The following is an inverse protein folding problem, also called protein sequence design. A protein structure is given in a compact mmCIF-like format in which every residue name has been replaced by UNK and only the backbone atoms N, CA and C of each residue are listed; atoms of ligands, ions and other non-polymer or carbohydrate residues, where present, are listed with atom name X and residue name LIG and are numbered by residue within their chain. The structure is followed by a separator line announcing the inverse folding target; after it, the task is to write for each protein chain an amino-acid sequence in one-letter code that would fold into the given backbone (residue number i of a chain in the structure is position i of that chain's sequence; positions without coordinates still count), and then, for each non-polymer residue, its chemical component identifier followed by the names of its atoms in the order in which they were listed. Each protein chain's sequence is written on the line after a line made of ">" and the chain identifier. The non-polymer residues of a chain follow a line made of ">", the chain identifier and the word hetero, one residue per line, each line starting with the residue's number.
data_IF_138935314259
#
_entry.id   IF_138935314259
#
_cell.length_a   1.000
_cell.length_b   1.000
_cell.length_c   1.000
_cell.angle_alpha   90.00
_cell.angle_beta   90.00
_cell.angle_gamma   90.00
#
_symmetry.space_group_name_H-M   'P 1'
#
loop_
_entity.id
_entity.type
_entity.pdbx_description
1 polymer ?
#
# COMPACT_ATOMS: atom_id res chain seq x y z
N UNK A 1 12.81 -9.41 -9.55
CA UNK A 1 12.24 -11.01 -8.95
C UNK A 1 11.25 -11.90 -9.44
N UNK A 2 11.72 -13.17 -9.46
CA UNK A 2 11.29 -14.00 -10.29
C UNK A 2 10.32 -14.81 -9.07
N UNK A 3 8.72 -14.83 -9.43
CA UNK A 3 7.61 -15.80 -8.99
C UNK A 3 8.28 -16.88 -8.98
N UNK A 4 8.14 -17.93 -8.59
CA UNK A 4 8.39 -19.51 -8.65
C UNK A 4 7.40 -19.81 -8.39
N UNK A 5 6.18 -20.73 -8.81
CA UNK A 5 5.35 -21.37 -8.70
C UNK A 5 5.73 -22.47 -7.96
N UNK A 6 4.88 -22.79 -6.67
CA UNK A 6 5.61 -24.25 -5.81
C UNK A 6 5.46 -25.62 -6.58
N UNK A 7 6.62 -26.42 -6.77
CA UNK A 7 6.33 -27.42 -7.58
C UNK A 7 5.50 -28.74 -7.34
N UNK A 8 4.94 -28.56 -6.06
CA UNK A 8 4.12 -29.36 -5.38
C UNK A 8 2.50 -29.14 -5.59
N UNK A 9 1.70 -29.99 -6.05
CA UNK A 9 0.33 -29.70 -6.19
C UNK A 9 -0.60 -30.25 -4.92
N UNK A 10 0.34 -30.42 -3.34
CA UNK A 10 -0.81 -30.96 -2.13
C UNK A 10 -1.63 -29.18 -2.23
N UNK A 11 -3.22 -29.95 -1.59
CA UNK A 11 -3.65 -28.58 -0.80
C UNK A 11 -3.48 -27.61 -0.39
N UNK A 12 -2.34 -27.47 0.39
CA UNK A 12 -1.20 -26.68 0.99
C UNK A 12 -0.73 -25.79 -0.19
N UNK A 13 -0.02 -26.58 -1.02
CA UNK A 13 0.93 -25.61 -1.66
C UNK A 13 0.43 -25.22 -3.06
N UNK A 14 -0.69 -25.89 -3.63
CA UNK A 14 -1.57 -25.60 -4.65
C UNK A 14 -1.27 -24.29 -5.22
N UNK A 15 -1.17 -23.83 -6.19
CA UNK A 15 -1.03 -22.40 -6.48
C UNK A 15 -0.22 -21.42 -5.61
N UNK A 16 0.76 -21.69 -4.85
CA UNK A 16 1.36 -21.53 -4.22
C UNK A 16 2.38 -20.45 -4.92
N UNK A 17 2.91 -19.22 -4.67
CA UNK A 17 3.88 -18.67 -5.21
C UNK A 17 5.00 -18.05 -4.19
N UNK A 18 6.43 -18.68 -4.48
CA UNK A 18 7.49 -18.45 -3.53
C UNK A 18 8.54 -16.87 -4.12
N UNK A 19 9.24 -16.13 -3.39
CA UNK A 19 10.56 -15.40 -4.15
C UNK A 19 11.19 -15.79 -2.69
N UNK A 20 12.45 -16.72 -3.64
CA UNK A 20 13.60 -17.34 -2.69
C UNK A 20 14.47 -16.24 -1.97
N UNK A 21 14.67 -15.33 -2.80
CA UNK A 21 15.39 -14.26 -1.88
C UNK A 21 14.83 -12.97 -0.82
N UNK A 22 13.60 -13.55 -0.57
CA UNK A 22 12.83 -12.86 1.00
C UNK A 22 13.17 -13.62 1.93
N UNK A 23 13.66 -13.03 3.00
CA UNK A 23 13.94 -13.83 4.25
C UNK A 23 12.63 -13.30 5.13
N UNK A 24 12.10 -14.79 5.64
CA UNK A 24 10.43 -14.55 5.87
C UNK A 24 10.15 -14.05 7.51
N UNK A 25 11.60 -14.43 8.49
CA UNK A 25 11.33 -14.35 9.84
C UNK A 25 12.82 -13.53 10.37
N UNK A 26 13.07 -12.33 10.40
CA UNK A 26 14.00 -11.65 11.16
C UNK A 26 13.71 -10.99 12.27
N UNK A 27 13.92 -10.95 13.51
CA UNK A 27 13.90 -10.78 14.81
C UNK A 27 14.44 -9.63 15.13
N UNK A 28 14.45 -8.38 14.84
CA UNK A 28 15.26 -7.16 15.35
C UNK A 28 14.54 -5.77 15.83
N UNK A 29 15.43 -5.35 16.72
CA UNK A 29 14.68 -3.91 17.61
C UNK A 29 14.01 -3.49 16.91
N UNK A 30 13.81 -3.53 15.59
CA UNK A 30 12.67 -2.92 14.89
C UNK A 30 11.72 -3.27 14.20
N UNK A 31 11.49 -4.41 15.02
CA UNK A 31 10.19 -5.41 14.91
C UNK A 31 9.35 -5.10 16.53
N UNK A 32 8.65 -4.20 16.44
CA UNK A 32 7.46 -4.04 17.66
C UNK A 32 6.55 -5.02 17.76
N UNK A 33 5.74 -5.34 19.05
CA UNK A 33 4.74 -5.96 19.48
C UNK A 33 3.68 -6.15 18.24
N UNK A 34 2.46 -6.75 18.89
CA UNK A 34 1.69 -7.00 18.14
C UNK A 34 0.62 -5.83 16.71
N UNK A 35 0.92 -5.63 16.01
CA UNK A 35 -0.30 -4.84 14.82
C UNK A 35 -1.40 -5.49 14.98
N UNK A 36 -2.23 -5.28 15.89
CA UNK A 36 -3.72 -5.16 15.97
C UNK A 36 -4.55 -4.55 14.56
N UNK A 37 -4.41 -5.13 13.39
CA UNK A 37 -5.20 -4.29 12.61
C UNK A 37 -6.92 -4.33 13.12
N UNK A 38 -7.39 -2.97 13.09
CA UNK A 38 -8.65 -3.06 13.80
C UNK A 38 -9.96 -4.02 12.80
N UNK A 39 -9.87 -5.00 13.74
CA UNK A 39 -10.93 -6.18 13.26
C UNK A 39 -12.46 -5.30 12.27
N UNK A 40 -12.13 -4.28 11.96
CA UNK A 40 -13.02 -3.64 10.82
C UNK A 40 -14.26 -3.20 12.39
N UNK A 41 -14.05 -2.40 13.86
CA UNK A 41 -14.40 -2.10 14.53
C UNK A 41 -13.98 -0.93 14.92
N UNK A 42 -14.89 -0.06 15.70
CA UNK A 42 -14.61 1.25 16.14
C UNK A 42 -14.44 0.79 17.94
N UNK A 43 -13.81 1.99 18.52
CA UNK A 43 -13.77 1.82 20.15
C UNK A 43 -15.39 1.22 20.44
N UNK A 44 -15.91 1.38 20.19
CA UNK A 44 -17.64 1.37 20.74
C UNK A 44 -18.56 -0.51 20.32
N UNK A 45 -16.99 -0.99 19.64
CA UNK A 45 -17.50 -2.22 18.75
C UNK A 45 -18.20 -2.01 17.53
N UNK A 46 -18.66 -1.00 17.12
CA UNK A 46 -19.47 -0.85 15.69
C UNK A 46 -18.35 -1.54 14.94
N UNK A 47 -19.16 -1.71 13.87
CA UNK A 47 -18.59 -2.50 12.72
C UNK A 47 -18.40 -1.34 11.86
N UNK A 48 -17.38 -0.78 11.60
CA UNK A 48 -17.18 0.41 10.53
C UNK A 48 -16.51 -0.11 9.39
N UNK A 49 -15.95 -1.28 9.16
CA UNK A 49 -15.56 -2.14 8.20
C UNK A 49 -16.14 -3.52 8.03
N UNK A 50 -17.05 -3.66 7.11
CA UNK A 50 -17.42 -5.64 6.99
C UNK A 50 -16.34 -6.47 6.29
N UNK A 51 -16.19 -7.35 7.31
CA UNK A 51 -15.75 -8.42 5.92
C UNK A 51 -14.63 -8.71 6.79
N UNK A 52 -13.65 -7.92 7.74
CA UNK A 52 -12.94 -7.80 8.61
C UNK A 52 -12.46 -8.76 9.89
N UNK A 53 -11.42 -9.28 9.95
CA UNK A 53 -11.29 -10.21 11.26
C UNK A 53 -10.51 -11.41 11.20
N UNK A 54 -10.27 -12.31 12.10
CA UNK A 54 -10.19 -13.28 12.04
C UNK A 54 -8.47 -13.88 11.58
N UNK A 55 -8.06 -13.38 10.93
CA UNK A 55 -6.21 -13.20 10.64
C UNK A 55 -5.13 -13.80 11.53
N UNK A 56 -4.06 -14.41 11.00
CA UNK A 56 -3.41 -14.54 11.67
C UNK A 56 -2.52 -13.38 12.60
N UNK A 57 -2.26 -13.11 13.72
CA UNK A 57 -1.24 -12.00 14.81
C UNK A 57 -0.12 -11.88 13.53
N UNK A 58 0.07 -10.44 14.08
CA UNK A 58 1.28 -9.86 12.93
C UNK A 58 2.42 -9.04 13.61
N UNK A 59 3.37 -8.82 13.67
CA UNK A 59 4.17 -8.28 14.27
C UNK A 59 4.57 -6.94 13.46
N UNK A 60 4.60 -5.98 13.25
CA UNK A 60 4.64 -4.81 13.30
C UNK A 60 6.15 -3.83 13.16
N UNK A 61 6.65 -3.67 11.93
CA UNK A 61 7.96 -2.88 11.68
C UNK A 61 8.19 -1.79 11.14
N UNK A 62 9.08 -1.47 11.94
CA UNK A 62 9.34 0.34 11.89
C UNK A 62 9.90 0.83 10.50
N UNK A 63 9.22 1.67 9.95
CA UNK A 63 9.30 1.71 8.37
C UNK A 63 9.80 3.22 8.61
N UNK A 64 10.95 3.91 7.94
CA UNK A 64 11.46 5.11 7.34
C UNK A 64 10.44 5.14 6.40
N UNK A 65 9.38 6.11 6.25
CA UNK A 65 9.14 7.25 5.33
C UNK A 65 9.61 8.60 5.12
N UNK A 66 10.08 8.80 5.99
CA UNK A 66 10.87 10.41 5.92
C UNK A 66 12.05 10.47 5.75
N UNK A 67 13.11 9.84 5.43
CA UNK A 67 14.61 9.44 4.68
C UNK A 67 15.37 10.90 5.17
N UNK A 68 14.42 12.06 5.32
CA UNK A 68 15.18 13.19 5.72
C UNK A 68 16.36 13.69 6.71
N UNK A 69 15.97 12.55 8.11
CA UNK A 69 16.81 12.48 8.91
C UNK A 69 18.29 11.94 9.25
N UNK A 70 18.50 11.33 7.66
CA UNK A 70 19.72 10.98 7.25
C UNK A 70 20.01 11.55 5.73
N UNK A 71 20.14 12.75 5.89
CA UNK A 71 21.08 13.71 4.97
C UNK A 71 22.45 13.09 4.71
N UNK A 72 22.80 12.69 3.45
CA UNK A 72 24.32 12.33 2.86
C UNK A 72 25.00 11.51 4.05
N UNK A 73 24.35 10.74 4.40
CA UNK A 73 24.22 9.37 5.12
C UNK A 73 24.25 8.29 3.83
N UNK A 74 25.46 7.70 3.82
CA UNK A 74 25.12 6.37 3.08
C UNK A 74 24.77 5.08 3.80
N UNK A 75 23.64 4.24 3.14
CA UNK A 75 23.43 3.21 3.89
C UNK A 75 23.36 2.15 3.03
N UNK A 76 23.87 0.92 3.35
CA UNK A 76 23.79 -0.68 2.26
C UNK A 76 22.78 -1.25 2.95
N UNK A 77 22.28 -2.00 2.09
CA UNK A 77 20.98 -3.19 1.65
C UNK A 77 21.65 -3.85 2.22
N UNK A 78 21.07 -4.76 3.30
CA UNK A 78 21.97 -6.05 3.91
C UNK A 78 20.69 -7.18 3.74
N UNK A 79 19.87 -7.02 3.60
CA UNK A 79 18.67 -7.78 3.56
C UNK A 79 17.06 -7.36 2.93
N UNK A 80 16.56 -8.34 2.11
CA UNK A 80 15.04 -8.00 1.88
C UNK A 80 14.32 -8.67 2.39
N UNK A 81 13.19 -8.23 3.07
CA UNK A 81 12.30 -9.17 3.82
C UNK A 81 11.24 -8.86 3.62
N UNK A 82 9.95 -9.34 3.77
CA UNK A 82 8.55 -10.19 4.05
C UNK A 82 8.34 -9.17 4.92
N UNK A 83 7.77 -8.06 4.70
CA UNK A 83 6.33 -7.82 5.71
C UNK A 83 5.05 -8.62 5.86
N UNK A 84 4.29 -8.73 6.65
CA UNK A 84 3.12 -8.97 6.84
C UNK A 84 1.67 -8.14 7.02
N UNK A 85 2.55 -6.88 6.87
CA UNK A 85 1.35 -5.75 6.68
C UNK A 85 1.44 -5.10 5.63
N UNK A 86 2.06 -5.59 4.59
CA UNK A 86 1.66 -4.66 3.17
C UNK A 86 2.65 -5.86 2.17
N UNK A 87 1.88 -6.00 1.29
CA UNK A 87 2.55 -6.43 0.13
C UNK A 87 3.97 -6.06 -0.81
N UNK A 88 4.10 -4.65 -0.41
CA UNK A 88 5.41 -4.60 -0.64
C UNK A 88 6.47 -5.24 0.34
N UNK A 89 7.22 -5.74 -0.28
CA UNK A 89 8.89 -6.27 0.52
C UNK A 89 9.66 -4.44 1.39
N UNK A 90 10.31 -5.10 1.90
CA UNK A 90 11.26 -3.90 2.90
C UNK A 90 12.56 -4.51 2.71
N UNK A 91 13.58 -3.04 2.84
CA UNK A 91 14.98 -3.53 3.09
C UNK A 91 15.29 -3.29 4.60
N UNK A 92 16.21 -4.21 4.65
CA UNK A 92 17.23 -3.56 6.11
C UNK A 92 18.43 -3.06 5.64
N UNK A 93 18.54 -1.16 6.14
CA UNK A 93 19.35 -0.66 5.80
C UNK A 93 20.52 -0.32 6.79
N UNK A 94 21.92 -0.38 6.62
CA UNK A 94 22.68 -0.04 7.45
C UNK A 94 23.57 1.32 6.92
N UNK A 95 23.44 2.16 7.93
CA UNK A 95 23.92 3.11 7.65
C UNK A 95 25.13 3.25 8.16
N UNK A 96 26.11 4.46 7.61
CA UNK A 96 27.54 4.70 8.29
C UNK A 96 27.75 5.07 9.85
N UNK A 97 26.61 5.54 10.15
CA UNK A 97 26.38 6.24 11.69
C UNK A 97 25.99 5.10 12.09
N UNK A 98 25.88 3.78 12.16
CA UNK A 98 25.89 2.55 12.83
C UNK A 98 24.14 2.34 12.97
N UNK A 99 23.36 3.33 12.44
CA UNK A 99 21.92 2.86 12.73
C UNK A 99 21.38 2.16 11.19
N UNK A 100 20.04 1.27 11.85
CA UNK A 100 19.56 0.93 11.28
C UNK A 100 17.75 0.95 11.07
N UNK A 101 17.70 1.01 9.58
CA UNK A 101 16.38 1.25 9.05
C UNK A 101 15.93 0.26 8.17
N UNK A 102 14.19 0.29 8.30
CA UNK A 102 13.74 -0.47 7.10
C UNK A 102 13.55 0.26 6.14
N UNK A 103 13.29 0.23 4.71
CA UNK A 103 13.02 0.94 3.49
C UNK A 103 12.04 -0.15 3.05
N UNK A 104 10.84 1.01 2.35
CA UNK A 104 10.40 0.33 1.03
C UNK A 104 11.70 -0.41 0.44
N UNK A 105 11.60 -1.58 -0.72
CA UNK A 105 12.35 -2.41 -1.25
C UNK A 105 11.89 -1.68 -2.88
N UNK A 106 12.83 -1.05 -3.72
CA UNK A 106 12.50 -0.60 -4.92
C UNK A 106 12.48 -1.67 -5.82
N UNK A 107 11.94 -1.62 -6.54
CA UNK A 107 12.18 -2.83 -7.56
C UNK A 107 13.45 -2.97 -8.83
N UNK A 108 14.08 -4.05 -8.34
CA UNK A 108 15.41 -4.25 -9.11
C UNK A 108 16.52 -4.12 -8.04
N UNK A 109 16.52 -3.24 -6.84
CA UNK A 109 17.59 -2.90 -5.75
C UNK A 109 17.90 -4.75 -5.47
N UNK A 110 18.91 -4.74 -5.02
CA UNK A 110 19.51 -5.66 -4.61
C UNK A 110 19.98 -5.97 -3.32
N UNK A 111 20.87 -6.87 -2.51
CA UNK A 111 21.78 -6.92 -1.40
C UNK A 111 23.00 -6.36 -1.93
N UNK A 112 23.53 -5.72 -1.20
CA UNK A 112 25.14 -4.56 -1.33
C UNK A 112 24.72 -3.34 -1.80
N UNK A 113 23.29 -3.20 -2.46
CA UNK A 113 23.54 -1.65 -3.25
C UNK A 113 23.72 -0.38 -1.91
N UNK A 114 23.98 0.56 -2.13
CA UNK A 114 23.87 1.57 -2.01
C UNK A 114 22.98 2.34 -2.27
N UNK A 115 22.36 3.57 -1.08
CA UNK A 115 21.38 4.32 -1.15
C UNK A 115 21.54 5.88 -0.12
N UNK A 116 21.01 6.73 -0.66
CA UNK A 116 21.57 7.76 0.07
C UNK A 116 20.03 8.69 -0.02
N UNK A 117 19.63 10.01 0.76
CA UNK A 117 19.39 10.99 0.72
C UNK A 117 19.80 12.04 0.71
N UNK A 118 19.36 13.23 -0.04
CA UNK A 118 20.07 14.69 -0.17
C UNK A 118 19.62 15.15 -0.90
N UNK A 119 20.31 16.63 -1.67
CA UNK A 119 19.87 17.23 -2.63
C UNK A 119 20.78 17.01 -3.54
N UNK A 120 21.82 16.77 -3.54
CA UNK A 120 22.94 16.48 -4.81
C UNK A 120 23.09 15.07 -5.13
N UNK A 121 22.26 14.53 -4.97
CA UNK A 121 22.69 12.77 -5.10
C UNK A 121 22.01 12.67 -6.35
N UNK A 122 22.95 11.21 -7.41
CA UNK A 122 22.52 10.92 -7.95
C UNK A 122 21.48 10.45 -8.09
N UNK A 123 20.93 10.66 -9.50
CA UNK A 123 19.69 10.12 -9.27
C UNK A 123 19.58 8.39 -9.73
N UNK A 124 19.89 8.07 -8.93
CA UNK A 124 20.01 5.96 -8.92
C UNK A 124 18.53 5.56 -8.17
N UNK A 125 18.58 4.57 -8.84
CA UNK A 125 17.19 3.60 -7.97
C UNK A 125 17.51 3.43 -6.51
N UNK A 126 16.10 3.84 -6.07
CA UNK A 126 16.20 3.77 -4.35
C UNK A 126 16.78 5.04 -3.44
N UNK A 127 17.63 6.01 -4.34
CA UNK A 127 17.72 7.27 -3.45
C UNK A 127 16.46 8.08 -3.72
N UNK A 128 16.69 8.95 -2.69
CA UNK A 128 15.43 9.97 -2.27
C UNK A 128 16.15 11.51 -2.01
N UNK A 129 15.28 12.21 -2.79
CA UNK A 129 16.00 13.74 -3.37
C UNK A 129 14.42 14.32 -2.68
N UNK A 130 14.47 15.22 -2.49
CA UNK A 130 13.25 16.88 -3.21
C UNK A 130 12.90 16.50 -4.84
N UNK A 131 11.40 17.12 -4.67
CA UNK A 131 11.37 17.02 -6.02
C UNK A 131 11.88 18.31 -7.07
N UNK A 132 12.43 19.01 -5.97
CA UNK A 132 13.42 20.17 -6.87
C UNK A 132 14.40 19.29 -8.00
N UNK A 133 15.31 18.62 -7.58
CA UNK A 133 16.05 18.33 -8.08
C UNK A 133 16.02 16.90 -8.73
N UNK A 134 15.27 16.08 -8.82
CA UNK A 134 14.32 14.81 -9.84
C UNK A 134 14.52 15.61 -11.35
N UNK A 135 14.96 15.18 -12.53
CA UNK A 135 14.64 15.38 -13.62
C UNK A 135 12.99 15.20 -14.33
N UNK A 136 12.47 15.44 -15.15
CA UNK A 136 11.14 15.53 -15.40
C UNK A 136 10.87 14.27 -16.09
N UNK A 137 10.09 13.35 -16.17
CA UNK A 137 9.72 11.85 -16.77
C UNK A 137 10.43 11.31 -15.67
N UNK A 138 10.92 11.17 -14.54
CA UNK A 138 11.48 10.12 -13.81
C UNK A 138 10.38 9.57 -13.25
N UNK A 139 10.28 8.26 -12.81
CA UNK A 139 9.40 7.44 -12.02
C UNK A 139 9.94 7.20 -10.34
N UNK A 140 8.99 7.65 -9.85
CA UNK A 140 9.13 7.66 -8.14
C UNK A 140 8.60 7.29 -7.18
N UNK A 141 8.07 7.07 -6.27
CA UNK A 141 7.72 6.31 -5.02
C UNK A 141 7.52 6.92 -4.05
N UNK A 142 7.11 6.48 -2.85
CA UNK A 142 7.43 7.02 -1.16
C UNK A 142 7.57 8.62 -1.33
N UNK A 143 6.08 9.07 -1.84
CA UNK A 143 6.15 10.55 -2.14
C UNK A 143 5.38 11.30 -1.00
N UNK A 144 6.00 12.25 -0.75
CA UNK A 144 5.33 13.25 0.23
C UNK A 144 4.10 14.47 0.01
N UNK A 145 3.33 14.28 0.99
CA UNK A 145 2.17 15.18 0.50
C UNK A 145 2.38 16.31 1.22
N UNK A 146 3.04 16.56 2.48
CA UNK A 146 3.73 17.57 3.49
C UNK A 146 4.82 17.85 3.86
N UNK A 147 5.78 19.05 4.07
CA UNK A 147 6.98 18.65 4.11
C UNK A 147 7.25 17.75 5.47
N UNK A 148 8.13 17.39 5.31
CA UNK A 148 8.43 16.86 7.29
C UNK A 148 7.32 15.81 7.79
N UNK A 149 6.62 15.13 6.78
CA UNK A 149 5.73 14.09 7.36
C UNK A 149 6.41 12.89 6.97
N UNK A 150 7.11 12.67 6.08
CA UNK A 150 7.50 11.58 4.99
C UNK A 150 6.40 10.84 3.99
N UNK A 151 6.74 10.28 3.06
CA UNK A 151 6.07 9.67 2.12
C UNK A 151 4.67 8.59 2.30
N UNK A 152 3.88 9.36 1.89
CA UNK A 152 2.45 8.85 1.92
C UNK A 152 1.63 8.20 0.21
N UNK A 153 2.27 8.98 -0.64
CA UNK A 153 1.75 8.18 -2.14
C UNK A 153 2.75 7.06 -2.39
N UNK A 154 1.97 6.61 -3.21
CA UNK A 154 2.90 5.35 -3.95
C UNK A 154 3.77 4.48 -3.31
N UNK A 155 3.19 3.85 -2.53
CA UNK A 155 3.75 2.76 -1.55
C UNK A 155 3.04 1.17 -1.67
N UNK A 156 2.31 1.09 -1.79
CA UNK A 156 2.28 -0.14 -2.24
C UNK A 156 2.85 -1.23 -3.19
N UNK A 157 2.65 -2.45 -2.97
CA UNK A 157 3.82 -3.12 -4.32
C UNK A 157 3.21 -2.58 -5.40
N UNK A 158 4.24 -2.57 -6.61
CA UNK A 158 4.30 -2.25 -7.54
C UNK A 158 3.74 -1.01 -8.11
N UNK A 159 3.41 0.10 -7.26
CA UNK A 159 3.21 1.85 -7.32
C UNK A 159 4.22 2.22 -7.54
N UNK A 160 4.17 3.47 -8.34
CA UNK A 160 4.56 4.26 -9.11
C UNK A 160 4.17 5.14 -9.44
N UNK A 161 4.76 6.61 -9.17
CA UNK A 161 4.12 7.84 -10.45
C UNK A 161 5.50 8.57 -11.13
N UNK A 162 4.91 9.58 -11.79
CA UNK A 162 5.73 9.99 -12.75
C UNK A 162 5.55 11.55 -12.51
N UNK A 163 6.92 12.25 -12.47
CA UNK A 163 6.72 13.47 -12.23
C UNK A 163 7.10 14.26 -14.11
N UNK A 164 5.41 14.91 -13.93
CA UNK A 164 5.15 15.16 -15.50
C UNK A 164 5.95 16.87 -15.45
N UNK A 165 5.60 17.76 -14.91
CA UNK A 165 5.90 19.37 -14.83
C UNK A 165 6.53 19.73 -13.34
N UNK A 166 6.92 20.99 -13.36
CA UNK A 166 7.81 21.73 -12.16
C UNK A 166 7.32 23.11 -12.40
N UNK A 167 6.49 23.92 -11.61
CA UNK A 167 6.02 25.31 -12.13
C UNK A 167 5.64 25.62 -10.85
N UNK A 168 6.65 27.08 -10.77
CA UNK A 168 6.48 27.74 -9.64
C UNK A 168 6.87 27.07 -8.11
N UNK A 169 5.69 26.85 -7.01
CA UNK A 169 6.33 26.31 -5.98
C UNK A 169 6.03 25.04 -6.48
N UNK A 170 5.56 24.41 -7.47
CA UNK A 170 4.53 23.18 -7.29
C UNK A 170 5.46 22.04 -8.39
N UNK A 171 5.34 20.95 -7.86
CA UNK A 171 5.37 19.60 -9.19
C UNK A 171 4.07 18.92 -9.15
N UNK A 172 3.83 18.93 -10.52
CA UNK A 172 2.96 17.87 -10.87
C UNK A 172 3.06 16.43 -11.11
N UNK A 173 2.22 15.28 -10.21
CA UNK A 173 2.47 14.29 -10.60
C UNK A 173 1.61 13.84 -11.16
N UNK A 174 1.90 12.14 -11.70
CA UNK A 174 0.61 11.68 -12.36
C UNK A 174 0.67 10.36 -11.27
N UNK A 175 -0.50 10.02 -10.53
CA UNK A 175 -0.57 9.05 -9.80
C UNK A 175 -0.91 7.79 -10.25
N UNK A 176 -0.44 6.82 -9.40
CA UNK A 176 -0.81 5.30 -9.85
C UNK A 176 -2.36 5.48 -10.19
N UNK A 177 -3.27 5.30 -9.89
CA UNK A 177 -4.41 5.86 -10.32
C UNK A 177 -4.80 6.53 -11.48
N UNK A 178 -3.98 7.16 -12.09
CA UNK A 178 -4.37 8.28 -13.40
C UNK A 178 -4.77 9.48 -12.69
N UNK A 179 -4.72 9.98 -11.26
CA UNK A 179 -5.03 11.09 -10.94
C UNK A 179 -3.77 11.69 -11.53
N UNK A 180 -3.67 13.43 -11.82
CA UNK A 180 -2.91 14.37 -12.09
C UNK A 180 -2.96 15.32 -10.81
N UNK A 181 -2.17 15.57 -10.11
CA UNK A 181 -2.05 16.14 -8.83
C UNK A 181 -0.71 17.20 -8.63
N UNK A 182 -1.18 18.24 -7.98
CA UNK A 182 0.04 19.16 -7.65
C UNK A 182 0.51 18.87 -6.32
N UNK A 183 1.70 19.05 -6.05
CA UNK A 183 2.78 18.46 -4.46
C UNK A 183 3.60 19.50 -4.67
N UNK A 184 3.79 20.14 -2.93
CA UNK A 184 4.59 21.40 -3.23
C UNK A 184 5.86 21.13 -3.58
N UNK A 185 6.93 21.54 -4.31
CA UNK A 185 8.44 21.00 -5.34
C UNK A 185 9.13 20.11 -4.31
N UNK A 186 9.61 21.04 -3.12
CA UNK A 186 10.13 20.86 -1.96
C UNK A 186 10.02 19.55 -1.02
N UNK A 187 8.87 18.78 -1.20
CA UNK A 187 8.81 17.28 -0.91
C UNK A 187 9.39 16.47 -1.02
N UNK A 188 9.90 15.32 -0.98
CA UNK A 188 10.46 14.54 -0.82
C UNK A 188 10.08 13.27 -1.44
N UNK A 189 10.86 12.47 -2.66
CA UNK A 189 10.03 11.42 -2.96
C UNK A 189 11.60 10.25 -3.22
N UNK A 190 11.27 8.73 -3.50
CA UNK A 190 12.34 8.11 -3.73
C UNK A 190 12.29 7.69 -5.51
N UNK A 191 13.49 8.01 -6.27
CA UNK A 191 13.48 7.26 -7.37
C UNK A 191 12.77 6.28 -7.48
N UNK A 192 12.30 5.30 -8.74
CA UNK A 192 11.96 3.84 -8.68
C UNK A 192 10.81 3.42 -8.79
N UNK A 193 9.87 2.31 -8.80
CA UNK A 193 8.99 2.23 -8.64
C UNK A 193 9.56 0.91 -7.47
N UNK A 194 8.09 1.13 -6.61
CA UNK A 194 8.36 0.18 -5.47
C UNK A 194 8.33 -1.46 -6.30
N UNK A 195 8.87 -2.39 -5.22
CA UNK A 195 9.09 -3.80 -5.80
C UNK A 195 8.04 -4.48 -5.48
N UNK A 196 7.75 -6.15 -5.74
CA UNK A 196 6.82 -6.73 -5.92
C UNK A 196 5.87 -6.71 -6.39
N UNK A 197 5.81 -6.75 -7.85
CA UNK A 197 4.97 -6.00 -8.99
C UNK A 197 3.98 -6.89 -9.28
N UNK A 198 4.30 -8.09 -8.91
CA UNK A 198 3.31 -9.52 -9.65
C UNK A 198 2.61 -10.14 -8.14
N UNK A 199 2.45 -9.07 -7.27
CA UNK A 199 1.97 -9.80 -6.03
C UNK A 199 0.35 -10.00 -6.67
N UNK A 200 -0.10 -9.30 -7.22
CA UNK A 200 -1.47 -9.28 -7.72
C UNK A 200 -1.99 -10.80 -8.81
N UNK A 201 -0.52 -11.32 -9.29
CA UNK A 201 -1.04 -12.55 -9.99
C UNK A 201 -0.95 -13.64 -9.26
N UNK A 202 -0.34 -13.44 -7.54
CA UNK A 202 -0.76 -14.94 -6.82
C UNK A 202 -1.86 -15.03 -6.61
N UNK A 203 -2.06 -16.53 -7.08
CA UNK A 203 -3.15 -16.85 -6.51
C UNK A 203 -3.33 -17.39 -5.22
N UNK A 204 -4.68 -17.24 -4.77
CA UNK A 204 -4.48 -17.98 -2.98
C UNK A 204 -4.98 -19.18 -3.08
N UNK A 205 -5.65 -20.22 -4.14
CA UNK A 205 -5.75 -21.41 -3.83
C UNK A 205 -6.57 -22.06 -3.48
N UNK A 206 -7.10 -21.48 -2.34
CA UNK A 206 -8.50 -22.00 -0.95
C UNK A 206 -8.85 -20.58 -0.14
N UNK A 207 -10.37 -21.02 -0.03
CA UNK A 207 -10.89 -19.82 1.00
C UNK A 207 -10.36 -19.60 2.01
N UNK A 208 -9.70 -20.68 2.84
CA UNK A 208 -8.78 -20.77 4.03
C UNK A 208 -7.98 -19.53 3.98
N UNK A 209 -6.81 -19.18 3.18
CA UNK A 209 -5.72 -18.21 2.88
C UNK A 209 -6.34 -17.55 2.52
N UNK A 210 -7.31 -16.95 2.36
CA UNK A 210 -7.72 -15.57 2.03
C UNK A 210 -7.99 -15.30 3.98
N UNK A 211 -9.03 -16.23 4.40
CA UNK A 211 -9.05 -15.71 6.14
C UNK A 211 -7.90 -15.76 6.35
N UNK A 212 -6.98 -16.54 6.54
CA UNK A 212 -5.82 -15.91 7.10
C UNK A 212 -5.12 -14.54 7.00
N UNK A 213 -5.86 -13.98 5.83
CA UNK A 213 -5.42 -12.61 6.02
C UNK A 213 -6.24 -11.58 6.31
N UNK A 214 -7.07 -12.67 7.33
CA UNK A 214 -7.97 -11.29 8.18
C UNK A 214 -9.25 -10.75 6.92
N UNK A 215 -9.42 -11.26 5.83
CA UNK A 215 -10.69 -11.46 4.83
C UNK A 215 -11.48 -12.31 5.31
N UNK A 216 -12.91 -12.21 5.41
CA UNK A 216 -13.92 -12.65 6.15
C UNK A 216 -14.98 -12.67 4.91
N UNK A 217 -15.63 -13.97 4.85
CA UNK A 217 -16.91 -14.07 3.84
C UNK A 217 -17.54 -13.36 3.45
N UNK A 218 -18.26 -12.75 2.29
CA UNK A 218 -18.94 -11.58 2.13
C UNK A 218 -20.90 -12.27 2.05
N UNK A 219 -21.34 -11.82 2.88
CA UNK A 219 -22.80 -12.67 2.84
C UNK A 219 -23.74 -11.24 2.20
N UNK A 220 -24.34 -11.77 1.01
CA UNK A 220 -25.14 -10.82 0.18
C UNK A 220 -26.99 -10.51 1.34
N UNK A 221 -27.08 -9.36 1.32
CA UNK A 221 -27.76 -8.65 1.72
C UNK A 221 -29.40 -9.74 1.90
N UNK A 222 -29.72 -10.29 0.85
CA UNK A 222 -30.87 -10.93 -0.08
C UNK A 222 -31.32 -12.20 0.75
N UNK A 223 -29.85 -12.44 1.90
CA UNK A 223 -30.04 -13.57 2.16
C UNK A 223 -30.01 -13.55 3.99
N UNK A 224 -30.12 -12.12 4.51
CA UNK A 224 -30.32 -11.85 5.96
C UNK A 224 -31.79 -11.25 6.10
N UNK A 225 -31.90 -11.18 7.32
CA UNK A 225 -33.33 -10.52 8.18
C UNK A 225 -33.33 -9.71 7.69
N UNK A 226 -34.83 -9.30 7.69
CA UNK A 226 -35.20 -7.59 7.16
C UNK A 226 -35.03 -6.40 8.09
N UNK A 227 -34.16 -7.25 9.54
CA UNK A 227 -33.42 -5.98 10.28
C UNK A 227 -32.22 -5.52 10.06
N UNK A 228 -31.80 -6.86 9.31
CA UNK A 228 -30.04 -7.18 9.51
C UNK A 228 -29.74 -5.94 7.96
N UNK A 229 -30.64 -6.02 6.67
CA UNK A 229 -30.65 -5.61 5.37
C UNK A 229 -32.11 -4.84 4.91
N UNK A 230 -31.63 -3.57 4.13
CA UNK A 230 -33.31 -3.52 3.25
C UNK A 230 -33.81 -4.28 2.38
N UNK A 231 -32.80 -5.19 1.66
CA UNK A 231 -33.32 -6.65 1.23
C UNK A 231 -33.39 -7.62 1.55
N UNK A 232 -33.67 -7.34 3.12
CA UNK A 232 -33.89 -8.82 4.42
C UNK A 232 -35.24 -9.30 4.10
N UNK A 233 -35.41 -10.86 4.34
CA UNK A 233 -36.59 -11.19 3.88
C UNK A 233 -36.67 -12.07 3.39
N UNK A 234 -38.53 -12.41 3.33
CA UNK A 234 -39.01 -13.25 2.05
C UNK A 234 -38.71 -14.49 2.25
N UNK A 235 -39.26 -15.54 1.17
CA UNK A 235 -39.42 -16.83 2.06
C UNK A 235 -38.14 -17.57 0.53
N UNK A 236 -37.23 -18.32 1.29
CA UNK A 236 -36.60 -19.08 -0.02
C UNK A 236 -35.29 -17.43 -0.66
N UNK A 237 -35.06 -17.74 -1.97
CA UNK A 237 -34.65 -16.73 -2.37
C UNK A 237 -35.15 -15.61 -3.22
N UNK A 238 -35.79 -15.05 -2.50
CA UNK A 238 -36.21 -13.46 -2.97
C UNK A 238 -35.37 -12.79 -3.70
N UNK A 239 -36.06 -11.99 -4.53
CA UNK A 239 -35.67 -10.68 -5.10
C UNK A 239 -35.66 -9.53 -4.05
N UNK A 240 -35.02 -8.11 -4.68
CA UNK A 240 -34.17 -7.58 -3.86
C UNK A 240 -35.65 -6.40 -3.37
N UNK A 241 -36.66 -6.36 -4.33
CA UNK A 241 -38.10 -6.11 -3.93
C UNK A 241 -37.93 -4.62 -3.86
N UNK A 242 -37.21 -3.66 -4.89
CA UNK A 242 -36.78 -2.32 -4.71
C UNK A 242 -36.50 -1.84 -5.95
N UNK A 243 -36.89 -0.92 -6.47
CA UNK A 243 -36.56 -0.18 -7.69
C UNK A 243 -34.73 0.05 -7.96
N UNK A 244 -34.51 -0.13 -6.60
CA UNK A 244 -32.84 0.31 -6.55
C UNK A 244 -31.92 -0.50 -5.73
N UNK A 245 -30.65 -1.10 -5.91
CA UNK A 245 -30.32 -1.79 -4.97
C UNK A 245 -30.27 -0.70 -3.64
N UNK A 246 -30.19 -0.62 -2.10
CA UNK A 246 -29.71 -0.48 -1.45
C UNK A 246 -28.43 -0.78 -0.28
N UNK A 247 -27.49 0.20 0.01
CA UNK A 247 -26.53 -0.78 1.43
C UNK A 247 -27.46 -0.59 2.35
N UNK A 248 -26.81 -1.35 3.45
CA UNK A 248 -27.41 -1.96 4.26
C UNK A 248 -27.85 -0.59 5.43
N UNK A 249 -27.44 0.59 5.19
CA UNK A 249 -27.91 1.96 5.22
C UNK A 249 -28.79 2.42 4.97
N UNK A 250 -29.32 1.89 4.16
CA UNK A 250 -30.91 2.16 3.29
C UNK A 250 -30.42 3.17 2.39
N UNK A 251 -28.95 3.57 1.88
CA UNK A 251 -28.79 4.28 0.47
C UNK A 251 -28.84 3.30 -0.70
N UNK A 252 -28.82 4.66 -1.64
CA UNK A 252 -28.90 4.07 -2.96
C UNK A 252 -27.16 3.31 -3.12
N UNK A 253 -27.26 1.80 -3.53
CA UNK A 253 -25.73 1.48 -3.83
C UNK A 253 -25.14 1.88 -4.84
N UNK A 254 -25.59 2.32 -6.44
CA UNK A 254 -24.62 2.89 -6.96
C UNK A 254 -24.90 4.05 -7.70
N UNK A 255 -24.18 4.64 -8.15
CA UNK A 255 -24.07 5.88 -9.08
C UNK A 255 -24.05 7.53 -7.59
N UNK A 256 -24.04 7.04 -6.14
CA UNK A 256 -24.00 7.82 -4.76
C UNK A 256 -22.32 8.23 -4.71
N UNK A 257 -21.98 9.55 -5.07
CA UNK A 257 -20.59 9.99 -4.84
C UNK A 257 -20.18 9.69 -3.37
N UNK A 258 -18.93 8.85 -2.81
CA UNK A 258 -18.71 8.76 -1.93
C UNK A 258 -17.69 9.88 -1.52
N UNK A 259 -16.99 10.40 -2.13
CA UNK A 259 -15.89 11.82 -2.05
C UNK A 259 -16.95 12.84 -1.45
N UNK A 260 -16.40 13.68 -0.20
CA UNK A 260 -17.46 14.55 -0.02
C UNK A 260 -16.99 15.57 -0.66
N UNK A 261 -17.84 16.81 -0.83
CA UNK A 261 -17.42 17.65 -1.71
C UNK A 261 -16.95 18.83 -0.89
N UNK A 262 -16.50 20.18 -1.41
CA UNK A 262 -15.67 20.90 -1.16
C UNK A 262 -14.08 20.31 0.17
N UNK A 263 -13.36 19.47 -0.29
CA UNK A 263 -12.39 18.69 0.23
C UNK A 263 -11.23 19.83 -0.23
N UNK A 264 -10.24 19.79 1.04
CA UNK A 264 -9.06 20.79 0.87
C UNK A 264 -7.95 20.38 -0.66
N UNK A 265 -8.07 19.09 -0.76
CA UNK A 265 -7.18 18.76 -1.62
C UNK A 265 -7.86 18.97 -2.85
N UNK A 266 -9.01 19.52 -3.66
CA UNK A 266 -10.03 19.29 -4.43
C UNK A 266 -8.89 20.59 -5.48
N UNK A 267 -8.68 21.43 -5.01
CA UNK A 267 -7.59 22.52 -5.91
C UNK A 267 -6.46 22.09 -5.88
N UNK A 268 -5.75 21.09 -5.43
CA UNK A 268 -4.13 20.47 -6.01
C UNK A 268 -4.75 19.42 -7.17
N UNK A 269 -5.91 18.93 -7.55
CA UNK A 269 -6.20 17.91 -8.32
C UNK A 269 -6.54 18.28 -9.62
N UNK A 270 -5.55 18.33 -10.91
CA UNK A 270 -5.16 18.93 -11.39
C UNK A 270 -6.47 18.24 -13.34
N UNK A 271 -6.06 17.01 -12.92
CA UNK A 271 -7.17 16.11 -13.48
C UNK A 271 -7.37 14.72 -12.65
N UNK A 272 -8.78 14.54 -12.41
CA UNK A 272 -9.10 13.24 -11.92
C UNK A 272 -8.76 11.80 -12.71
N UNK A 273 -8.71 11.02 -12.53
CA UNK A 273 -9.01 9.25 -12.91
C UNK A 273 -10.29 9.39 -13.59
N UNK A 274 -9.99 9.43 -15.20
CA UNK A 274 -10.65 8.62 -16.00
C UNK A 274 -12.00 7.25 -15.34
N UNK A 275 -12.68 7.71 -15.75
CA UNK A 275 -13.88 6.07 -15.09
C UNK A 275 -13.17 4.83 -16.21
#
# INVERSE_FOLDING_TARGET
>A
MAIHLSKTSSPSTRNGAVNSQVKSNSRNRLISGQHHCGKGRNARGIITAGHRGGGHKRLYRKIDFRRNEKEDIYGRIITIEYDPNRNAHICLIHYGDGEKRYILHPRGAIIGDTIVYGTEVPIKMGNALPLTDMPLGTAIHNIEITLGKGGQLARAAGAVAKLIAKEGKSATLKLPSGEVRLISKNCSATVGQVGNVGVNQKGLGRAGAKRWRGKRPVVRGVVMNPVDHPHGGGEGRAPIGRKKPSTPWGYPALGRRTRKRNKYSDNLIVRRRSK
#
